data_IF_255610231586
#
_entry.id   IF_255610231586
#
_cell.length_a   1.000
_cell.length_b   1.000
_cell.length_c   1.000
_cell.angle_alpha   90.00
_cell.angle_beta   90.00
_cell.angle_gamma   90.00
#
_symmetry.space_group_name_H-M   'P 1'
#
loop_
_entity.id
_entity.type
_entity.pdbx_description
1 polymer ?
#
# COMPACT_ATOMS: atom_id res chain seq x y z
N UNK A 1 -6.46 31.44 -13.13
CA UNK A 1 -6.60 30.91 -11.78
C UNK A 1 -5.81 29.92 -11.86
N UNK A 2 -4.76 29.10 -12.04
CA UNK A 2 -4.34 27.87 -11.21
C UNK A 2 -3.70 28.07 -9.78
N UNK A 3 -2.89 29.45 -9.70
CA UNK A 3 -1.70 29.71 -8.11
C UNK A 3 -3.16 28.98 -7.29
N UNK A 4 -4.33 29.65 -7.86
CA UNK A 4 -5.33 29.95 -6.17
C UNK A 4 -5.40 28.85 -5.54
N UNK A 5 -5.08 27.27 -6.00
CA UNK A 5 -5.57 26.12 -5.39
C UNK A 5 -4.88 25.71 -4.65
N UNK A 6 -3.29 25.64 -5.20
CA UNK A 6 -2.37 25.41 -4.38
C UNK A 6 -2.00 25.93 -3.35
N UNK A 7 -2.06 27.73 -3.60
CA UNK A 7 -1.77 28.47 -2.78
C UNK A 7 -2.91 28.14 -1.12
N UNK A 8 -4.32 28.15 -1.42
CA UNK A 8 -5.28 27.67 -0.75
C UNK A 8 -4.76 26.29 -0.15
N UNK A 9 -4.28 25.43 -0.42
CA UNK A 9 -4.26 23.86 0.18
C UNK A 9 -2.64 23.83 1.12
N UNK A 10 -2.04 25.29 0.53
CA UNK A 10 -0.42 25.29 1.35
C UNK A 10 -0.56 26.19 2.84
N UNK A 11 -1.82 27.25 2.50
CA UNK A 11 -1.95 27.70 3.84
C UNK A 11 -3.12 27.01 4.80
N UNK A 12 -3.74 26.19 4.08
CA UNK A 12 -4.55 25.18 4.52
C UNK A 12 -3.77 24.28 5.82
N UNK A 13 -2.72 24.08 4.96
CA UNK A 13 -1.50 22.64 6.04
C UNK A 13 -0.84 23.85 6.73
N UNK A 14 -0.66 24.74 6.52
CA UNK A 14 0.22 25.91 7.24
C UNK A 14 -0.75 26.51 8.60
N UNK A 15 -2.06 26.69 8.49
CA UNK A 15 -2.95 26.62 9.86
C UNK A 15 -3.14 25.51 10.66
N UNK A 16 -2.80 24.51 10.03
CA UNK A 16 -2.78 22.81 11.22
C UNK A 16 -1.77 23.25 12.02
N UNK A 17 -0.19 23.71 11.27
CA UNK A 17 0.44 23.84 12.74
C UNK A 17 1.11 24.58 13.25
N UNK A 18 0.25 26.19 13.03
CA UNK A 18 0.70 26.95 13.82
C UNK A 18 -0.38 26.97 15.33
N UNK A 19 -1.38 26.49 15.51
CA UNK A 19 -2.52 26.53 16.58
C UNK A 19 -1.66 25.67 17.87
N UNK A 20 -1.38 26.60 18.85
CA UNK A 20 -1.47 26.16 20.29
C UNK A 20 -2.37 24.93 20.53
N UNK A 21 -1.91 23.20 20.69
CA UNK A 21 -2.51 22.16 20.81
C UNK A 21 -2.27 21.41 19.80
N UNK A 22 -2.01 21.93 18.14
CA UNK A 22 -2.25 21.24 17.29
C UNK A 22 -0.93 20.33 17.26
N UNK A 23 -0.39 19.57 18.34
CA UNK A 23 0.44 18.65 18.52
C UNK A 23 -0.13 17.50 20.09
N UNK A 24 -0.56 18.22 20.38
CA UNK A 24 -1.76 17.32 21.32
C UNK A 24 -2.86 16.41 20.49
N UNK A 25 -2.71 15.75 19.44
CA UNK A 25 -3.18 14.87 18.84
C UNK A 25 -4.03 13.44 19.11
N UNK A 26 -3.40 13.51 20.73
CA UNK A 26 -3.54 12.46 21.17
C UNK A 26 -5.24 12.02 21.79
N UNK A 27 -5.56 13.41 21.72
CA UNK A 27 -6.92 13.53 22.76
C UNK A 27 -7.55 13.99 21.35
N UNK A 28 -7.92 12.74 20.70
CA UNK A 28 -9.30 13.12 19.65
C UNK A 28 -10.83 13.31 20.30
N UNK A 29 -11.68 14.20 20.29
CA UNK A 29 -13.03 14.21 20.84
C UNK A 29 -13.90 13.08 20.30
N UNK A 30 -13.79 12.42 19.78
CA UNK A 30 -14.10 11.08 18.95
C UNK A 30 -13.98 9.69 19.80
N UNK A 31 -15.46 9.48 20.20
CA UNK A 31 -15.71 8.41 20.94
C UNK A 31 -14.44 6.81 20.75
N UNK A 32 -13.97 6.79 21.69
CA UNK A 32 -12.83 5.22 21.05
C UNK A 32 -13.45 3.86 21.84
N UNK A 33 -13.83 2.84 21.10
CA UNK A 33 -14.28 1.72 22.12
C UNK A 33 -13.47 0.23 21.58
N UNK A 34 -13.17 -0.39 22.29
CA UNK A 34 -12.25 -1.57 22.25
C UNK A 34 -13.58 -2.32 21.79
N UNK A 35 -13.33 -2.98 20.67
CA UNK A 35 -14.05 -4.13 19.66
C UNK A 35 -13.03 -5.87 19.29
N UNK A 36 -14.18 -6.68 19.52
CA UNK A 36 -13.48 -7.69 19.14
C UNK A 36 -13.57 -7.93 17.79
N UNK A 37 -12.25 -8.02 17.04
CA UNK A 37 -12.41 -8.47 15.66
C UNK A 37 -11.53 -9.61 15.02
N UNK A 38 -11.52 -10.57 14.32
CA UNK A 38 -11.26 -11.56 13.88
C UNK A 38 -9.89 -11.11 12.72
N UNK A 39 -8.63 -11.57 12.96
CA UNK A 39 -7.65 -11.39 12.07
C UNK A 39 -7.76 -11.79 10.57
N UNK A 40 -8.00 -11.00 9.90
CA UNK A 40 -8.02 -11.29 8.29
C UNK A 40 -6.97 -12.33 7.90
N UNK A 41 -5.44 -12.44 8.60
CA UNK A 41 -4.10 -13.02 8.14
C UNK A 41 -4.45 -14.32 9.09
N UNK A 42 -4.35 -14.39 10.16
CA UNK A 42 -4.19 -15.64 10.79
C UNK A 42 -5.14 -15.83 12.21
N UNK A 43 -6.71 -16.18 11.81
CA UNK A 43 -7.94 -16.05 12.28
C UNK A 43 -7.88 -15.58 13.20
N UNK A 44 -6.83 -15.44 14.42
CA UNK A 44 -7.39 -14.63 16.01
C UNK A 44 -8.12 -13.94 15.95
N UNK A 45 -8.92 -14.15 17.33
CA UNK A 45 -9.52 -13.03 17.88
C UNK A 45 -8.61 -11.70 18.44
N UNK A 46 -8.91 -10.79 18.68
CA UNK A 46 -8.34 -9.69 19.17
C UNK A 46 -8.81 -8.35 19.52
N UNK A 47 -8.49 -7.44 20.23
CA UNK A 47 -9.35 -6.02 20.65
C UNK A 47 -8.81 -5.26 19.52
N UNK A 48 -9.89 -4.40 19.00
CA UNK A 48 -9.01 -3.06 17.92
C UNK A 48 -9.54 -1.68 18.42
N UNK A 49 -8.70 -0.67 18.38
CA UNK A 49 -9.22 0.81 19.25
C UNK A 49 -10.17 1.09 17.60
N UNK A 50 -11.75 1.11 17.65
CA UNK A 50 -12.72 1.39 16.73
C UNK A 50 -12.58 3.32 17.43
N UNK A 51 -12.38 3.89 16.18
CA UNK A 51 -12.40 5.49 16.81
C UNK A 51 -13.82 6.64 15.61
N UNK A 52 -14.82 6.61 16.11
CA UNK A 52 -16.23 6.67 15.90
C UNK A 52 -16.58 5.78 14.92
N UNK A 53 -16.73 6.10 13.70
CA UNK A 53 -17.29 5.48 12.69
C UNK A 53 -16.32 4.57 11.64
N UNK A 54 -15.14 4.93 11.86
CA UNK A 54 -14.16 4.57 11.31
C UNK A 54 -13.99 2.85 11.70
N UNK A 55 -13.92 2.41 10.54
CA UNK A 55 -13.61 0.15 10.66
C UNK A 55 -11.87 0.41 11.12
N UNK A 56 -12.09 -0.39 12.11
CA UNK A 56 -10.70 -0.61 13.01
C UNK A 56 -10.08 -1.44 12.42
N UNK A 57 -8.49 -1.36 12.44
CA UNK A 57 -7.87 -2.00 11.32
C UNK A 57 -7.93 -4.06 11.86
N UNK A 58 -8.04 -5.04 10.84
CA UNK A 58 -8.61 -6.09 10.76
C UNK A 58 -7.23 -6.77 10.56
N UNK A 59 -6.47 -6.43 11.17
CA UNK A 59 -4.40 -7.32 11.66
C UNK A 59 -3.97 -6.87 12.65
N UNK A 60 -4.11 -8.26 13.57
CA UNK A 60 -3.28 -7.89 14.83
C UNK A 60 -2.33 -8.01 15.26
N UNK A 61 -1.24 -7.96 14.01
CA UNK A 61 0.39 -7.63 14.74
C UNK A 61 0.88 -6.85 13.37
N UNK A 62 1.93 -6.42 13.69
CA UNK A 62 2.79 -5.73 12.55
C UNK A 62 3.21 -7.40 11.76
N UNK A 63 3.40 -8.40 12.02
CA UNK A 63 3.62 -9.38 11.35
C UNK A 63 2.20 -9.67 10.52
N UNK A 64 1.13 -9.98 10.72
CA UNK A 64 0.11 -10.30 10.07
C UNK A 64 0.44 -8.59 8.94
N UNK A 65 0.20 -7.50 9.12
CA UNK A 65 0.37 -6.28 8.29
C UNK A 65 1.24 -6.98 7.09
N UNK A 66 2.66 -7.41 7.37
CA UNK A 66 3.52 -7.41 6.60
C UNK A 66 2.61 -8.83 5.50
N UNK A 67 2.51 -9.74 6.09
CA UNK A 67 1.75 -10.99 5.36
C UNK A 67 0.33 -9.98 4.60
N UNK A 68 -0.15 -9.72 5.10
CA UNK A 68 -1.77 -9.27 4.67
C UNK A 68 -0.53 -8.22 3.03
N UNK A 69 0.02 -7.50 3.25
CA UNK A 69 0.92 -6.67 2.06
C UNK A 69 1.51 -7.70 1.01
N UNK A 70 2.03 -8.99 1.72
CA UNK A 70 2.88 -9.84 0.78
C UNK A 70 1.49 -10.86 -0.05
N UNK A 71 0.72 -10.54 0.60
CA UNK A 71 -0.51 -11.61 -0.03
C UNK A 71 -1.06 -10.60 -0.95
N UNK A 72 -1.51 -9.67 -0.45
CA UNK A 72 -1.79 -8.53 -1.89
C UNK A 72 -1.10 -7.90 -3.14
N UNK A 73 0.13 -8.33 -2.79
CA UNK A 73 1.25 -8.06 -3.80
C UNK A 73 0.91 -8.91 -4.82
N UNK A 74 1.08 -10.38 -4.14
CA UNK A 74 1.78 -11.72 -5.06
C UNK A 74 0.29 -12.02 -5.67
N UNK A 75 -0.86 -11.72 -5.33
CA UNK A 75 -2.29 -11.81 -6.19
C UNK A 75 -2.16 -10.48 -7.01
N UNK A 76 -2.06 -9.27 -6.91
CA UNK A 76 -2.14 -8.31 -7.99
C UNK A 76 -0.68 -8.85 -8.62
N UNK A 77 0.38 -9.09 -8.70
CA UNK A 77 1.43 -8.90 -9.89
C UNK A 77 1.48 -10.50 -10.15
N UNK A 78 -0.07 -11.96 -9.97
CA UNK A 78 0.32 -12.84 -10.30
C UNK A 78 0.00 -12.86 -11.70
N UNK A 79 -1.12 -12.25 -12.54
CA UNK A 79 -1.34 -12.01 -13.99
C UNK A 79 0.07 -11.68 -14.73
N UNK A 80 1.05 -10.78 -13.92
CA UNK A 80 1.98 -9.80 -14.58
C UNK A 80 3.16 -10.88 -14.78
N UNK A 81 3.44 -12.20 -13.51
CA UNK A 81 4.23 -12.92 -13.87
C UNK A 81 3.92 -13.98 -14.66
N UNK A 82 2.84 -14.46 -14.65
CA UNK A 82 2.70 -15.06 -16.43
C UNK A 82 2.91 -14.49 -17.74
N UNK A 83 2.54 -13.32 -17.87
CA UNK A 83 2.49 -12.58 -19.22
C UNK A 83 4.04 -12.30 -19.03
N UNK A 84 4.98 -12.45 -18.15
CA UNK A 84 6.78 -11.91 -17.65
C UNK A 84 7.21 -13.29 -18.31
N UNK A 85 6.59 -14.33 -17.61
CA UNK A 85 7.07 -16.00 -18.15
C UNK A 85 7.01 -16.54 -19.37
N UNK A 86 5.39 -15.55 -20.20
CA UNK A 86 5.32 -16.35 -21.45
C UNK A 86 6.24 -15.23 -22.78
N UNK A 87 6.51 -13.81 -22.16
CA UNK A 87 7.38 -13.26 -22.45
C UNK A 87 8.87 -13.79 -22.85
N UNK A 88 9.28 -14.30 -21.71
CA UNK A 88 10.79 -14.86 -21.63
C UNK A 88 10.41 -16.09 -22.66
N UNK A 89 9.73 -17.21 -22.74
CA UNK A 89 9.41 -18.69 -23.66
C UNK A 89 9.51 -17.61 -24.81
N UNK A 90 8.91 -16.74 -25.37
CA UNK A 90 8.55 -16.51 -26.60
C UNK A 90 10.01 -15.46 -26.89
N UNK A 91 10.66 -15.21 -26.09
CA UNK A 91 12.10 -14.52 -26.28
C UNK A 91 13.26 -15.77 -26.63
N UNK A 92 13.29 -16.79 -25.63
CA UNK A 92 13.83 -17.82 -25.46
C UNK A 92 13.81 -18.83 -27.31
N UNK A 93 12.34 -18.94 -27.44
CA UNK A 93 12.13 -19.42 -28.73
C UNK A 93 12.51 -18.83 -30.08
N UNK A 94 13.25 -17.40 -29.82
CA UNK A 94 13.93 -16.17 -31.00
C UNK A 94 13.11 -15.16 -31.40
N UNK A 95 11.51 -15.69 -30.93
CA UNK A 95 10.79 -14.57 -31.78
C UNK A 95 11.09 -12.95 -32.06
N UNK A 96 12.31 -12.60 -31.03
CA UNK A 96 12.56 -11.27 -31.42
C UNK A 96 13.37 -11.06 -31.72
N UNK A 97 14.26 -11.53 -32.55
CA UNK A 97 15.41 -11.79 -33.21
C UNK A 97 14.81 -11.32 -34.66
N UNK A 98 13.70 -11.54 -35.04
CA UNK A 98 12.87 -11.44 -36.04
C UNK A 98 12.89 -9.41 -36.40
N UNK A 99 12.42 -9.29 -34.93
CA UNK A 99 12.38 -7.77 -34.64
C UNK A 99 14.37 -6.80 -34.09
N UNK A 100 15.05 -7.52 -34.62
CA UNK A 100 15.99 -6.87 -34.26
C UNK A 100 16.98 -7.25 -32.26
N UNK A 101 15.88 -8.03 -32.01
CA UNK A 101 16.42 -7.80 -30.45
C UNK A 101 17.14 -9.14 -30.28
N UNK A 102 18.59 -8.95 -30.12
CA UNK A 102 19.33 -10.01 -29.41
C UNK A 102 18.87 -11.09 -28.41
N UNK A 103 19.01 -12.34 -28.64
CA UNK A 103 19.17 -13.13 -27.55
C UNK A 103 20.40 -13.11 -26.43
N UNK A 104 19.95 -12.25 -26.03
CA UNK A 104 21.21 -11.85 -24.46
C UNK A 104 21.69 -10.39 -24.75
N UNK A 105 21.20 -9.29 -24.03
CA UNK A 105 21.39 -8.30 -23.23
C UNK A 105 22.37 -8.65 -21.96
N UNK A 106 23.20 -8.49 -21.68
CA UNK A 106 23.71 -9.34 -20.86
C UNK A 106 23.39 -8.90 -19.10
N UNK A 107 22.93 -9.36 -18.36
CA UNK A 107 22.68 -9.27 -17.37
C UNK A 107 22.93 -7.82 -16.64
N UNK A 108 22.45 -6.86 -16.49
CA UNK A 108 22.93 -6.10 -15.00
C UNK A 108 22.81 -6.31 -14.01
N UNK A 109 23.33 -7.06 -13.64
CA UNK A 109 23.15 -7.65 -12.14
C UNK A 109 23.93 -6.57 -11.48
N UNK A 110 23.09 -6.25 -10.22
CA UNK A 110 23.07 -5.53 -9.02
C UNK A 110 22.10 -4.01 -8.94
#
# INVERSE_FOLDING_TARGET
MVIDKVLKRLMKRQGQFTQPGASDHLISTVERRLVAVTCAVCGKDFEAVQAGRRKPSTRCSEACKREGRRRYSNAYNAAARQELEDLRARAAAGEFEALGIPRGSPERQA
#
